data_IF_067179225312
#
_entry.id   IF_067179225312
#
_cell.length_a   1.000
_cell.length_b   1.000
_cell.length_c   1.000
_cell.angle_alpha   90.00
_cell.angle_beta   90.00
_cell.angle_gamma   90.00
#
_symmetry.space_group_name_H-M   'P 1'
#
loop_
_entity.id
_entity.type
_entity.pdbx_description
1 polymer ?
#
# COMPACT_ATOMS: atom_id res chain seq x y z
N UNK A 1 6.64 8.35 -6.95
CA UNK A 1 5.07 7.54 -6.66
C UNK A 1 4.88 6.35 -7.19
N UNK A 2 4.37 5.76 -5.87
CA UNK A 2 3.97 4.26 -6.07
C UNK A 2 2.37 4.31 -6.29
N UNK A 3 2.01 3.00 -7.04
CA UNK A 3 0.51 2.52 -6.87
C UNK A 3 0.92 1.46 -6.27
N UNK A 4 -0.58 1.11 -4.98
CA UNK A 4 -0.65 0.23 -4.13
C UNK A 4 -2.54 -0.59 -4.41
N UNK A 5 -2.17 -1.65 -4.01
CA UNK A 5 -3.38 -2.48 -4.36
C UNK A 5 -3.84 -3.18 -2.56
N UNK A 6 -4.77 -3.04 -2.27
CA UNK A 6 -4.78 -4.07 -0.73
C UNK A 6 -6.26 -4.75 -1.12
N UNK A 7 -6.17 -5.95 -0.39
CA UNK A 7 -7.33 -7.00 -0.68
C UNK A 7 -7.96 -7.45 0.59
N UNK A 8 -9.00 -7.80 1.12
CA UNK A 8 -9.40 -8.41 2.26
C UNK A 8 -10.91 -9.24 1.72
N UNK A 9 -11.18 -10.45 1.80
CA UNK A 9 -11.33 -11.40 1.43
C UNK A 9 -11.97 -12.65 1.79
N UNK A 10 -12.90 -13.36 0.87
CA UNK A 10 -12.16 -14.80 0.50
C UNK A 10 -10.89 -14.66 -0.50
N UNK A 11 -10.31 -16.21 -0.69
CA UNK A 11 -9.00 -16.79 -1.28
C UNK A 11 -9.57 -16.25 -2.45
N UNK A 12 -8.13 -15.65 -2.72
CA UNK A 12 -8.04 -15.50 -4.34
C UNK A 12 -6.90 -15.54 -4.39
N UNK A 13 -6.61 -15.67 -6.27
CA UNK A 13 -5.29 -15.48 -6.55
C UNK A 13 -4.35 -14.25 -6.54
N UNK A 14 -2.96 -14.12 -6.42
CA UNK A 14 -2.57 -12.79 -6.07
C UNK A 14 -2.39 -12.77 -7.96
N UNK A 15 -2.51 -13.19 -8.73
CA UNK A 15 -2.79 -13.02 -10.29
C UNK A 15 -4.05 -12.06 -10.70
N UNK A 16 -5.19 -12.54 -9.91
CA UNK A 16 -6.26 -12.42 -10.19
C UNK A 16 -6.44 -10.54 -10.03
N UNK A 17 -5.92 -9.76 -8.63
CA UNK A 17 -5.74 -9.04 -8.58
C UNK A 17 -4.84 -7.73 -8.71
N UNK A 18 -3.63 -8.43 -9.17
CA UNK A 18 -2.11 -7.78 -9.44
C UNK A 18 -1.63 -7.76 -10.59
N UNK A 19 -2.10 -9.09 -11.83
CA UNK A 19 -1.84 -8.97 -13.26
C UNK A 19 -2.90 -9.06 -14.21
N UNK A 20 -4.01 -9.69 -13.68
CA UNK A 20 -4.98 -9.75 -14.97
C UNK A 20 -6.08 -8.58 -15.08
N UNK A 21 -5.90 -8.18 -14.43
CA UNK A 21 -7.24 -6.97 -14.15
C UNK A 21 -6.68 -5.96 -15.62
N UNK A 22 -7.44 -5.57 -16.48
CA UNK A 22 -7.37 -4.76 -17.38
C UNK A 22 -6.48 -3.21 -17.07
N UNK A 23 -6.72 -2.87 -16.01
CA UNK A 23 -5.93 -1.44 -15.68
C UNK A 23 -5.35 -1.57 -14.04
N UNK A 24 -4.81 -3.23 -13.67
CA UNK A 24 -4.18 -3.58 -12.87
C UNK A 24 -3.16 -2.95 -12.77
N UNK A 25 -2.37 -3.38 -10.93
CA UNK A 25 -0.97 -3.22 -11.08
C UNK A 25 0.11 -3.46 -12.29
N UNK A 26 -0.28 -4.29 -12.50
CA UNK A 26 0.37 -4.71 -14.03
C UNK A 26 0.60 -3.39 -14.87
N UNK A 27 -0.56 -2.84 -15.63
CA UNK A 27 -0.44 -1.86 -16.28
C UNK A 27 -0.14 -0.69 -15.45
N UNK A 28 -0.38 0.03 -14.61
CA UNK A 28 -0.12 0.95 -13.58
C UNK A 28 1.02 0.69 -13.59
N UNK A 29 2.06 -0.34 -13.50
CA UNK A 29 3.18 0.18 -14.29
C UNK A 29 4.54 0.56 -15.05
N UNK A 30 3.22 0.53 -16.00
CA UNK A 30 3.83 2.12 -17.38
C UNK A 30 3.14 2.98 -17.77
N UNK A 31 1.35 2.49 -17.20
CA UNK A 31 0.33 3.21 -18.06
C UNK A 31 -0.13 3.62 -17.25
N UNK A 32 -0.06 4.16 -15.62
CA UNK A 32 -1.10 4.51 -14.29
C UNK A 32 -2.05 6.06 -15.00
N UNK A 33 -3.39 5.85 -15.20
CA UNK A 33 -4.37 6.20 -15.50
C UNK A 33 -4.70 7.74 -14.66
N UNK A 34 -4.75 7.34 -13.36
CA UNK A 34 -4.88 8.74 -12.05
C UNK A 34 -3.29 9.61 -11.10
N UNK A 35 -2.36 9.03 -11.89
CA UNK A 35 -1.39 9.59 -11.19
C UNK A 35 -0.63 10.70 -11.80
N UNK A 36 -0.14 11.30 -10.43
CA UNK A 36 0.03 13.00 -11.27
C UNK A 36 1.43 13.41 -11.08
N UNK A 37 2.46 12.49 -10.58
CA UNK A 37 3.20 13.48 -9.39
C UNK A 37 4.50 12.58 -10.54
N UNK A 38 4.71 11.26 -11.35
CA UNK A 38 5.37 10.79 -11.74
C UNK A 38 4.91 9.68 -13.15
N UNK A 39 5.80 9.50 -13.54
CA UNK A 39 5.12 8.65 -15.13
C UNK A 39 5.06 7.75 -15.38
N UNK A 40 5.17 6.72 -14.28
CA UNK A 40 5.59 5.74 -14.24
C UNK A 40 5.93 4.99 -13.11
N UNK A 41 5.90 3.40 -13.01
CA UNK A 41 6.02 2.92 -11.44
C UNK A 41 6.97 1.53 -12.12
N UNK A 42 8.42 1.84 -12.09
CA UNK A 42 9.51 0.79 -12.66
C UNK A 42 10.44 0.46 -11.67
N UNK A 43 10.28 1.09 -10.67
CA UNK A 43 11.33 0.76 -9.38
C UNK A 43 11.69 -0.13 -8.58
N UNK A 44 10.56 -0.87 -9.08
CA UNK A 44 9.90 -2.36 -7.99
C UNK A 44 9.34 -2.27 -7.59
N UNK A 45 8.71 -3.24 -7.53
CA UNK A 45 7.29 -4.21 -7.18
C UNK A 45 7.42 -4.85 -5.89
N UNK A 46 6.43 -5.25 -5.47
CA UNK A 46 6.09 -6.37 -3.78
C UNK A 46 4.91 -6.81 -4.36
N UNK A 47 4.65 -7.99 -3.46
CA UNK A 47 3.14 -8.36 -2.99
C UNK A 47 3.40 -9.12 -1.55
N UNK A 48 2.99 -8.78 -0.70
CA UNK A 48 2.75 -8.87 0.63
C UNK A 48 1.58 -10.27 0.82
N UNK A 49 1.36 -11.41 0.94
CA UNK A 49 0.08 -11.73 1.66
C UNK A 49 0.12 -13.07 2.59
N UNK A 50 -1.00 -13.14 3.07
CA UNK A 50 -0.90 -14.01 4.38
C UNK A 50 -1.43 -15.51 4.37
N UNK A 51 -0.76 -16.58 4.94
CA UNK A 51 -1.07 -17.63 4.49
C UNK A 51 -1.58 -18.47 5.70
N UNK A 52 -2.88 -19.48 4.41
CA UNK A 52 -3.72 -20.34 4.94
C UNK A 52 -2.67 -21.67 6.08
N UNK A 53 -2.14 -21.95 5.66
CA UNK A 53 -0.60 -23.14 6.08
C UNK A 53 0.03 -22.50 7.39
N UNK A 54 0.11 -21.22 7.71
CA UNK A 54 0.75 -20.87 8.92
C UNK A 54 0.19 -20.59 10.04
N UNK A 55 -1.06 -21.15 10.41
CA UNK A 55 -2.21 -20.21 11.60
C UNK A 55 -2.79 -19.26 11.05
N UNK A 56 -2.22 -18.25 9.94
CA UNK A 56 -2.63 -17.22 9.43
C UNK A 56 -1.89 -15.92 9.60
N UNK A 57 -1.12 -16.61 10.62
CA UNK A 57 -0.77 -15.56 11.60
C UNK A 57 0.97 -14.88 11.06
N UNK A 58 1.65 -15.25 10.13
CA UNK A 58 2.56 -14.94 9.87
C UNK A 58 2.41 -14.25 7.63
N UNK A 59 3.08 -13.08 7.69
CA UNK A 59 3.00 -12.20 6.12
C UNK A 59 4.09 -12.92 5.29
N UNK A 60 3.95 -13.44 4.11
CA UNK A 60 5.26 -13.74 3.27
C UNK A 60 4.83 -12.35 2.47
N UNK A 61 6.17 -12.20 1.78
CA UNK A 61 6.58 -11.28 0.46
C UNK A 61 7.36 -11.58 0.04
N UNK A 62 7.20 -11.15 -1.41
CA UNK A 62 7.68 -11.45 -3.09
C UNK A 62 8.44 -9.86 -3.40
N UNK A 63 9.42 -9.47 -3.08
CA UNK A 63 9.81 -8.08 -3.77
C UNK A 63 10.67 -8.04 -4.61
N UNK A 64 10.94 -7.19 -5.39
CA UNK A 64 11.62 -6.89 -6.72
C UNK A 64 12.45 -5.33 -7.01
N UNK A 65 13.70 -5.27 -7.52
CA UNK A 65 13.78 -3.87 -7.53
C UNK A 65 13.76 -3.91 -9.37
N UNK A 66 13.21 -4.51 -10.04
CA UNK A 66 13.17 -4.86 -11.29
C UNK A 66 11.60 -3.94 -12.11
N UNK A 67 10.67 -4.04 -13.48
CA UNK A 67 9.55 -3.45 -13.42
C UNK A 67 8.96 -4.74 -13.34
N UNK A 68 7.71 -4.54 -12.95
CA UNK A 68 6.71 -5.66 -12.70
C UNK A 68 6.44 -6.18 -14.13
N UNK A 69 6.15 -5.71 -15.36
CA UNK A 69 5.91 -5.84 -16.37
C UNK A 69 6.88 -6.97 -16.91
N UNK A 70 7.73 -7.24 -16.53
CA UNK A 70 8.98 -7.87 -16.80
C UNK A 70 9.21 -9.01 -16.50
N UNK A 71 8.91 -9.27 -14.95
CA UNK A 71 9.11 -10.13 -14.38
C UNK A 71 7.98 -11.82 -14.49
N UNK A 72 8.73 -12.42 -15.69
CA UNK A 72 8.41 -14.03 -16.00
C UNK A 72 8.03 -14.68 -14.88
N UNK A 73 8.91 -14.65 -14.09
CA UNK A 73 8.69 -15.84 -12.88
C UNK A 73 7.60 -15.27 -12.16
N UNK A 74 7.29 -13.94 -11.14
CA UNK A 74 6.31 -13.59 -10.86
C UNK A 74 4.45 -13.91 -11.43
N UNK A 75 4.46 -13.73 -13.16
CA UNK A 75 3.85 -13.87 -13.94
C UNK A 75 3.54 -15.42 -14.16
N UNK A 76 4.32 -16.41 -13.82
CA UNK A 76 4.72 -17.77 -14.01
C UNK A 76 3.83 -18.34 -12.56
N UNK A 77 4.32 -17.74 -11.10
CA UNK A 77 3.50 -18.67 -10.01
C UNK A 77 2.97 -17.52 -9.46
N UNK A 78 2.46 -16.24 -9.60
CA UNK A 78 1.30 -15.96 -8.91
C UNK A 78 0.11 -16.39 -9.76
N UNK A 79 -0.47 -16.89 -10.87
CA UNK A 79 -1.72 -17.88 -10.25
C UNK A 79 -1.67 -18.68 -9.50
N UNK A 80 -0.52 -19.57 -9.12
CA UNK A 80 -0.62 -20.68 -7.80
C UNK A 80 -0.66 -19.90 -6.66
N UNK A 81 -0.45 -18.82 -6.10
CA UNK A 81 -0.21 -18.13 -5.01
C UNK A 81 -1.59 -17.27 -4.92
N UNK A 82 -2.47 -17.83 -3.50
CA UNK A 82 -3.98 -17.75 -3.35
C UNK A 82 -3.88 -16.91 -2.00
N UNK A 83 -4.25 -16.43 -1.38
CA UNK A 83 -4.67 -15.92 0.27
C UNK A 83 -5.96 -14.97 0.18
N UNK A 84 -6.29 -14.75 1.40
CA UNK A 84 -7.61 -13.84 1.81
C UNK A 84 -7.20 -12.57 1.64
N UNK A 85 -5.77 -12.58 2.30
CA UNK A 85 -5.49 -11.10 2.84
C UNK A 85 -4.15 -10.83 1.97
N UNK A 86 -4.12 -10.20 0.99
CA UNK A 86 -2.59 -8.84 -0.13
C UNK A 86 -2.53 -7.67 0.53
N UNK A 87 -1.24 -7.27 0.10
CA UNK A 87 -1.07 -5.49 -0.06
C UNK A 87 0.04 -5.95 -1.37
N UNK A 88 0.00 -5.49 -2.10
CA UNK A 88 0.60 -4.87 -3.67
C UNK A 88 1.09 -3.52 -3.70
N UNK A 89 2.48 -3.36 -4.48
CA UNK A 89 2.47 -2.03 -4.77
C UNK A 89 3.68 -2.05 -6.06
N UNK A 90 3.49 -1.22 -6.84
CA UNK A 90 4.40 -0.82 -7.83
C UNK A 90 4.77 -0.02 -7.50
N UNK A 91 6.46 0.27 -7.58
CA UNK A 91 7.45 1.43 -6.81
C UNK A 91 7.87 3.03 -8.20
N UNK A 92 7.82 3.90 -7.74
CA UNK A 92 8.31 4.62 -8.54
C UNK A 92 9.34 5.66 -7.74
N UNK A 93 10.51 5.35 -7.06
CA UNK A 93 11.72 6.12 -6.60
C UNK A 93 11.52 7.61 -6.54
N UNK A 94 11.81 8.16 -5.37
CA UNK A 94 12.02 9.07 -5.19
C UNK A 94 13.31 9.44 -5.83
N UNK A 95 13.82 10.94 -6.05
CA UNK A 95 14.93 11.53 -6.84
C UNK A 95 16.09 11.07 -5.41
N UNK A 96 16.90 10.69 -5.52
CA UNK A 96 18.10 10.27 -5.23
C UNK A 96 17.96 9.29 -3.84
N UNK A 97 16.82 8.34 -3.97
CA UNK A 97 16.67 7.03 -3.15
C UNK A 97 17.13 6.08 -3.63
N UNK A 98 17.76 5.14 -2.82
CA UNK A 98 17.83 3.50 -3.87
C UNK A 98 16.90 2.93 -4.42
N UNK A 99 17.79 2.28 -5.45
CA UNK A 99 16.90 1.27 -6.25
C UNK A 99 17.20 -0.07 -5.70
N UNK A 100 16.37 -0.91 -4.93
CA UNK A 100 16.88 -1.99 -4.38
C UNK A 100 15.41 -2.47 -3.64
N UNK A 101 15.80 -4.03 -3.50
CA UNK A 101 14.48 -4.91 -3.10
C UNK A 101 14.68 -4.58 -1.39
N UNK A 102 14.90 -4.05 -0.99
CA UNK A 102 14.56 -3.56 0.90
C UNK A 102 13.53 -2.22 0.85
N UNK A 103 13.96 -1.60 0.16
CA UNK A 103 13.20 -0.28 -0.64
C UNK A 103 11.54 -0.40 -1.20
N UNK A 104 11.46 -1.61 -1.55
CA UNK A 104 9.93 -1.50 -1.94
C UNK A 104 9.22 -2.25 -1.28
N UNK A 105 7.75 -1.47 -1.21
CA UNK A 105 6.75 -1.78 -0.47
C UNK A 105 6.42 -3.52 -1.13
N UNK A 106 5.63 -4.32 0.29
CA UNK A 106 5.13 -4.19 1.16
C UNK A 106 6.04 -4.00 2.25
N UNK A 107 6.27 -3.49 3.00
CA UNK A 107 7.59 -3.16 4.75
C UNK A 107 6.58 -4.43 5.29
N UNK A 108 7.00 -4.45 6.54
CA UNK A 108 6.62 -5.61 7.44
C UNK A 108 7.09 -5.72 9.37
N UNK A 109 6.61 -5.89 10.32
CA UNK A 109 6.70 -6.07 11.47
C UNK A 109 7.29 -7.13 11.71
N UNK A 110 6.72 -8.25 10.50
CA UNK A 110 6.15 -9.16 10.67
C UNK A 110 4.52 -9.65 11.39
N UNK A 111 3.55 -9.21 11.59
CA UNK A 111 2.66 -9.10 11.61
C UNK A 111 1.57 -8.18 10.65
N UNK A 112 1.89 -7.15 10.35
CA UNK A 112 1.50 -5.98 9.31
C UNK A 112 1.98 -6.01 8.23
N UNK A 113 1.95 -5.93 7.19
CA UNK A 113 2.43 -5.14 5.62
C UNK A 113 1.74 -4.18 5.56
N UNK A 114 2.73 -3.10 4.97
CA UNK A 114 2.52 -1.78 4.93
C UNK A 114 3.33 -1.06 3.58
N UNK A 115 2.17 -0.63 2.63
CA UNK A 115 2.34 -0.18 1.51
C UNK A 115 2.44 1.82 1.66
N UNK A 116 3.46 2.19 1.02
CA UNK A 116 3.53 4.04 1.39
C UNK A 116 3.66 4.34 -0.47
N UNK A 117 2.57 5.44 -0.51
CA UNK A 117 2.42 6.42 -2.11
C UNK A 117 2.86 7.60 -1.69
N UNK A 118 4.07 7.95 -1.54
CA UNK A 118 4.10 9.29 -1.26
C UNK A 118 5.46 10.05 -1.00
N UNK A 119 5.97 10.71 -1.00
CA UNK A 119 6.83 11.26 -0.11
C UNK A 119 7.19 11.98 1.22
N UNK A 120 7.66 11.65 2.31
CA UNK A 120 7.79 12.47 3.55
C UNK A 120 9.66 12.96 3.11
N UNK A 121 9.54 14.21 4.23
CA UNK A 121 10.78 14.75 4.59
C UNK A 121 11.66 13.59 5.41
N UNK A 122 12.89 12.83 5.58
CA UNK A 122 13.01 11.97 6.34
C UNK A 122 13.48 13.23 7.68
N UNK A 123 13.66 14.04 7.58
CA UNK A 123 14.59 15.04 8.68
C UNK A 123 13.05 15.54 9.95
N UNK A 124 11.93 14.70 9.28
CA UNK A 124 10.71 15.34 10.21
C UNK A 124 10.24 13.67 10.72
N UNK A 125 10.83 13.13 10.28
CA UNK A 125 10.62 11.71 11.01
C UNK A 125 11.52 11.50 12.39
N UNK A 126 10.33 10.54 13.16
CA UNK A 126 11.44 10.18 14.86
C UNK A 126 12.40 9.26 14.45
N UNK A 127 13.49 8.91 15.21
CA UNK A 127 14.56 8.38 15.31
C UNK A 127 13.77 7.16 15.33
N UNK A 128 13.35 5.96 14.54
CA UNK A 128 12.98 4.52 14.57
C UNK A 128 14.31 3.59 14.64
N UNK A 129 14.43 3.01 15.54
CA UNK A 129 15.28 1.70 15.77
C UNK A 129 15.68 0.91 14.44
N UNK A 130 14.26 0.32 13.21
CA UNK A 130 14.54 -0.93 12.38
C UNK A 130 13.41 -0.44 11.36
N UNK A 131 14.09 0.60 10.54
CA UNK A 131 13.73 0.71 8.70
C UNK A 131 14.70 -0.52 8.34
N UNK A 132 13.81 -0.89 7.28
CA UNK A 132 14.25 -2.35 6.60
C UNK A 132 15.22 -1.72 5.32
N UNK A 133 15.07 0.00 5.13
CA UNK A 133 15.67 0.48 4.08
C UNK A 133 16.19 2.04 4.48
N UNK A 134 17.00 2.76 3.90
CA UNK A 134 17.16 4.05 4.48
C UNK A 134 16.01 5.00 3.22
N UNK A 135 15.05 4.64 2.53
CA UNK A 135 14.38 5.29 1.79
C UNK A 135 13.20 6.22 2.61
N UNK A 136 12.79 7.18 3.03
CA UNK A 136 11.38 7.92 3.28
C UNK A 136 10.78 6.98 3.78
N UNK A 137 10.10 6.03 2.87
CA UNK A 137 9.00 5.08 2.98
C UNK A 137 9.59 4.42 4.14
N UNK A 138 10.47 3.73 4.11
CA UNK A 138 10.95 2.59 4.99
C UNK A 138 11.16 2.93 6.45
N UNK A 139 11.31 4.33 6.88
CA UNK A 139 11.58 5.04 7.82
C UNK A 139 10.46 5.61 8.59
N UNK A 140 9.30 6.18 7.24
CA UNK A 140 7.84 6.45 7.99
C UNK A 140 6.92 4.98 8.56
N UNK A 141 7.39 4.05 7.95
CA UNK A 141 7.07 2.41 7.81
C UNK A 141 7.33 1.93 8.90
N UNK A 142 8.61 2.24 9.92
CA UNK A 142 8.98 1.86 10.78
C UNK A 142 8.94 2.89 11.88
N UNK A 143 8.35 3.53 11.84
CA UNK A 143 7.79 5.14 13.07
C UNK A 143 6.00 4.06 13.10
N UNK A 144 5.86 3.91 11.92
CA UNK A 144 4.27 3.56 11.77
C UNK A 144 3.96 2.33 12.69
N UNK A 145 4.80 1.47 12.31
CA UNK A 145 5.06 0.36 13.39
C UNK A 145 5.06 0.24 14.50
N UNK A 146 6.47 1.03 14.91
CA UNK A 146 6.94 1.37 16.78
C UNK A 146 5.76 2.36 17.34
N UNK A 147 4.60 2.87 16.21
CA UNK A 147 3.50 3.57 17.41
C UNK A 147 2.42 2.35 17.21
N UNK A 148 2.34 1.61 16.44
CA UNK A 148 1.20 1.20 16.08
C UNK A 148 0.19 1.68 14.92
N UNK A 149 -0.40 0.26 14.84
CA UNK A 149 -1.19 0.70 13.51
C UNK A 149 -2.71 1.20 13.90
N UNK A 150 -2.94 1.07 15.07
CA UNK A 150 -4.41 1.79 15.65
C UNK A 150 -4.15 3.21 16.02
N UNK A 151 -3.10 3.61 15.91
CA UNK A 151 -2.42 5.24 16.01
C UNK A 151 -2.74 5.77 14.80
N UNK A 152 -2.74 5.19 13.46
CA UNK A 152 -2.05 5.18 12.08
C UNK A 152 -3.00 6.51 11.67
N UNK A 153 -4.08 7.22 12.01
CA UNK A 153 -4.73 8.53 11.91
C UNK A 153 -3.89 9.85 12.40
N UNK A 154 -3.59 9.42 13.97
CA UNK A 154 -2.95 10.57 14.53
C UNK A 154 -1.72 10.65 13.79
N UNK A 155 -0.89 9.33 13.56
CA UNK A 155 0.78 9.25 13.02
C UNK A 155 0.87 10.15 11.92
N UNK A 156 -0.28 9.96 10.79
CA UNK A 156 -0.34 10.09 9.57
C UNK A 156 -0.64 12.07 10.20
N UNK A 157 -1.57 12.60 10.79
CA UNK A 157 -2.15 13.60 11.16
C UNK A 157 -1.01 14.76 11.70
N UNK A 158 0.11 13.68 12.46
CA UNK A 158 1.24 14.62 12.96
C UNK A 158 2.40 14.92 12.15
N UNK A 159 2.85 13.78 11.66
CA UNK A 159 3.59 13.71 10.35
C UNK A 159 3.70 15.10 9.39
N UNK A 160 1.62 15.26 8.61
CA UNK A 160 1.69 15.95 7.54
C UNK A 160 1.98 17.29 8.21
N UNK A 161 0.97 17.45 9.44
CA UNK A 161 2.01 18.82 10.53
C UNK A 161 3.19 19.15 10.56
N UNK A 162 4.35 18.50 10.26
CA UNK A 162 5.80 18.62 10.19
C UNK A 162 6.07 18.35 8.96
N UNK A 163 5.42 17.84 8.12
CA UNK A 163 5.79 18.37 6.58
C UNK A 163 4.71 18.34 5.67
N UNK A 164 4.54 19.81 5.70
CA UNK A 164 2.77 20.01 5.35
C UNK A 164 2.96 19.78 3.25
N UNK A 165 3.98 19.26 2.60
CA UNK A 165 4.26 18.99 1.12
C UNK A 165 4.37 17.27 1.83
N UNK A 166 4.04 16.63 2.59
CA UNK A 166 3.96 15.07 2.56
C UNK A 166 3.07 14.60 2.40
N UNK A 167 2.76 13.49 0.99
CA UNK A 167 1.84 12.76 0.61
C UNK A 167 2.17 11.35 1.29
N UNK A 168 1.30 11.02 2.09
CA UNK A 168 1.28 9.80 3.00
C UNK A 168 0.15 8.90 3.01
N UNK A 169 -0.06 8.65 1.62
CA UNK A 169 -1.26 7.35 1.24
C UNK A 169 -0.47 6.01 1.97
N UNK A 170 -1.15 5.79 2.92
CA UNK A 170 -0.76 4.13 3.69
C UNK A 170 -1.79 3.50 3.35
N UNK A 171 -0.96 2.21 2.98
CA UNK A 171 -2.27 0.93 2.74
C UNK A 171 -1.17 0.09 3.65
N UNK A 172 -2.40 -0.46 4.73
CA UNK A 172 -1.73 -1.80 5.45
C UNK A 172 -2.95 -2.45 5.88
N UNK A 173 -2.10 -3.89 5.91
CA UNK A 173 -3.25 -5.09 6.41
C UNK A 173 -2.33 -6.58 7.16
N UNK A 174 -3.01 -7.22 8.03
CA UNK A 174 -2.60 -7.63 9.06
C UNK A 174 -3.35 -9.51 8.81
N UNK A 175 -3.63 -9.44 7.93
CA UNK A 175 -4.38 -10.78 7.61
C UNK A 175 -5.97 -10.41 7.63
N UNK A 176 -6.75 -9.98 8.64
CA UNK A 176 -7.68 -9.92 9.34
C UNK A 176 -8.37 -8.42 9.25
N UNK A 177 -7.32 -7.90 8.90
CA UNK A 177 -7.62 -6.11 8.83
C UNK A 177 -7.05 -5.32 7.59
N UNK A 178 -7.83 -4.39 7.26
CA UNK A 178 -6.70 -3.52 6.41
C UNK A 178 -7.32 -1.78 6.73
N UNK A 179 -6.07 -1.23 6.70
CA UNK A 179 -5.81 -0.04 7.07
C UNK A 179 -5.66 0.85 6.08
N UNK A 180 -6.30 1.97 5.84
CA UNK A 180 -5.34 3.20 4.66
C UNK A 180 -5.88 4.10 4.74
N UNK A 181 -4.86 5.06 4.39
CA UNK A 181 -4.94 6.69 4.37
C UNK A 181 -4.84 7.33 3.17
N UNK A 182 -5.90 8.28 2.83
CA UNK A 182 -6.06 9.15 1.32
C UNK A 182 -5.17 10.13 2.19
N UNK A 183 -4.15 10.92 1.78
CA UNK A 183 -3.37 11.84 2.37
C UNK A 183 -2.68 12.59 1.13
N UNK A 184 -2.89 13.73 0.44
CA UNK A 184 -2.07 14.14 -1.01
C UNK A 184 -1.96 13.25 -2.19
N UNK A 185 -2.89 11.53 -2.09
CA UNK A 185 -2.84 11.31 -3.21
C UNK A 185 -3.92 10.53 -3.21
N UNK A 186 -4.71 9.87 -4.48
CA UNK A 186 -5.72 8.88 -4.75
C UNK A 186 -5.78 7.64 -3.84
N UNK A 187 -6.64 7.29 -3.69
CA UNK A 187 -7.85 5.87 -2.82
C UNK A 187 -8.92 5.57 -3.54
N UNK A 188 -9.25 4.60 -4.17
CA UNK A 188 -10.38 4.17 -4.28
C UNK A 188 -10.55 2.84 -2.98
N UNK A 189 -11.95 2.38 -3.08
CA UNK A 189 -12.77 1.51 -2.51
C UNK A 189 -13.51 0.76 -3.55
N UNK A 190 -13.71 -0.81 -3.70
CA UNK A 190 -14.66 -1.82 -4.58
C UNK A 190 -14.92 -2.93 -3.44
N UNK A 191 -16.15 -2.88 -3.04
CA UNK A 191 -16.89 -3.83 -2.15
C UNK A 191 -17.38 -4.63 -3.38
N UNK A 192 -16.61 -6.22 -3.02
CA UNK A 192 -17.52 -7.10 -3.75
C UNK A 192 -18.34 -8.19 -2.54
N UNK A 193 -19.06 -8.82 -3.30
CA UNK A 193 -19.91 -9.87 -3.05
C UNK A 193 -19.13 -10.69 -2.10
N UNK A 194 -17.78 -11.01 -2.41
CA UNK A 194 -16.27 -11.70 -1.53
C UNK A 194 -15.49 -10.70 -1.16
N UNK A 195 -15.41 -10.10 -0.93
CA UNK A 195 -14.44 -9.23 -0.42
C UNK A 195 -14.37 -7.31 -0.58
N UNK A 196 -13.23 -6.99 -0.21
CA UNK A 196 -12.81 -5.61 -0.60
C UNK A 196 -11.48 -5.67 -0.57
N UNK A 197 -11.93 -4.05 -2.21
CA UNK A 197 -10.46 -3.27 -2.67
C UNK A 197 -9.99 -2.85 -2.17
N UNK A 198 -8.99 -1.86 -1.43
CA UNK A 198 -8.39 -0.84 -1.53
C UNK A 198 -7.23 -0.84 -2.62
N UNK A 199 -7.39 0.82 -3.67
CA UNK A 199 -6.04 0.58 -4.80
C UNK A 199 -6.30 1.90 -4.72
N UNK A 200 -4.93 2.27 -4.96
CA UNK A 200 -4.48 3.77 -5.49
C UNK A 200 -5.33 4.33 -6.74
N UNK A 201 -5.42 3.69 -7.54
CA UNK A 201 -6.53 3.93 -8.23
C UNK A 201 -7.56 2.41 -9.29
N UNK A 202 -8.91 2.58 -9.87
CA UNK A 202 -9.56 1.40 -10.09
C UNK A 202 -9.13 0.23 -11.01
N UNK A 203 -8.77 -0.91 -10.70
CA UNK A 203 -8.13 -1.85 -11.54
C UNK A 203 -9.10 -1.81 -12.73
N UNK A 204 -10.53 -1.58 -13.36
CA UNK A 204 -10.77 -1.73 -14.30
C UNK A 204 -11.94 -0.67 -14.44
N UNK A 205 -13.35 -0.66 -15.01
CA UNK A 205 -13.83 -0.27 -14.86
C UNK A 205 -15.47 -0.44 -14.80
N UNK A 206 -15.38 -1.05 -13.72
CA UNK A 206 -16.64 -1.31 -12.30
C UNK A 206 -17.36 -0.34 -11.64
N UNK A 207 -18.66 0.31 -11.96
CA UNK A 207 -19.16 1.49 -11.47
C UNK A 207 -19.70 1.32 -10.12
N UNK A 208 -19.52 0.39 -9.41
CA UNK A 208 -19.05 0.58 -7.94
C UNK A 208 -17.76 0.39 -7.22
N UNK A 209 -16.84 0.72 -7.70
CA UNK A 209 -15.70 1.73 -7.33
C UNK A 209 -16.39 3.17 -6.66
N UNK A 210 -15.54 3.42 -5.69
CA UNK A 210 -15.71 4.80 -4.84
C UNK A 210 -14.75 5.23 -4.57
N UNK A 211 -14.00 6.44 -5.09
CA UNK A 211 -13.13 7.28 -4.72
C UNK A 211 -13.44 7.72 -2.69
N UNK A 212 -12.15 7.31 -1.93
CA UNK A 212 -12.08 8.01 -0.91
C UNK A 212 -11.85 9.43 -0.79
N UNK A 213 -12.35 10.13 0.06
CA UNK A 213 -11.91 11.60 0.20
C UNK A 213 -10.65 11.48 0.43
N UNK A 214 -9.67 12.91 0.06
CA UNK A 214 -8.83 13.46 1.01
C UNK A 214 -8.64 13.68 2.10
N UNK A 215 -7.65 13.19 2.98
CA UNK A 215 -7.86 13.13 4.37
C UNK A 215 -8.67 12.45 5.43
N UNK A 216 -8.88 11.17 4.62
CA UNK A 216 -9.47 10.02 5.50
C UNK A 216 -8.61 8.79 5.75
N UNK A 217 -8.81 8.08 6.60
CA UNK A 217 -8.65 6.97 7.65
C UNK A 217 -9.81 6.07 6.96
N UNK A 218 -9.94 5.28 6.56
CA UNK A 218 -9.94 3.73 5.38
C UNK A 218 -9.78 2.63 6.57
N UNK A 219 -10.70 2.08 7.03
CA UNK A 219 -10.78 0.48 7.98
C UNK A 219 -11.58 -0.20 7.19
N UNK A 220 -11.35 -1.58 6.59
CA UNK A 220 -11.78 -2.65 6.46
C UNK A 220 -11.94 -3.91 7.81
N UNK A 221 -12.56 -4.25 7.64
CA UNK A 221 -12.77 -5.88 8.65
C UNK A 221 -13.69 -6.84 8.56
N UNK A 222 -13.90 -7.66 9.04
CA UNK A 222 -15.17 -8.21 8.31
C UNK A 222 -16.34 -7.93 9.12
N UNK A 223 -16.37 -6.69 9.68
CA UNK A 223 -17.80 -6.07 9.67
C UNK A 223 -17.96 -4.75 8.47
N UNK A 224 -17.43 -4.58 7.73
CA UNK A 224 -16.94 -4.17 6.64
C UNK A 224 -16.26 -2.84 6.60
N UNK A 225 -16.20 -1.57 5.60
CA UNK A 225 -15.86 -0.45 5.39
C UNK A 225 -16.29 0.42 6.03
N UNK A 226 -15.27 1.08 6.66
CA UNK A 226 -15.89 2.37 7.04
C UNK A 226 -14.42 3.83 7.37
N UNK A 227 -14.88 4.89 7.13
CA UNK A 227 -13.89 5.93 6.73
C UNK A 227 -14.40 7.35 7.92
N UNK A 228 -13.13 7.26 7.87
CA UNK A 228 -13.18 8.61 9.24
C UNK A 228 -12.55 9.88 8.58
N UNK A 229 -13.19 11.17 8.54
CA UNK A 229 -12.12 11.99 8.64
C UNK A 229 -10.87 11.90 9.03
N UNK A 230 -10.03 12.19 8.90
CA UNK A 230 -8.80 12.73 9.73
C UNK A 230 -8.51 14.56 9.43
N UNK A 231 -8.94 14.49 10.82
CA UNK A 231 -8.51 16.46 12.10
C UNK A 231 -7.01 16.79 11.51
N UNK A 232 -7.23 17.55 10.85
CA UNK A 232 -5.85 18.63 11.03
C UNK A 232 -6.36 19.03 12.57
N UNK A 233 -5.07 19.06 13.50
CA UNK A 233 -5.30 19.91 14.10
C UNK A 233 -4.66 21.14 13.80
N UNK A 234 -6.00 21.92 14.36
CA UNK A 234 -5.63 23.28 14.18
C UNK A 234 -4.50 23.95 14.80
N UNK A 235 -3.67 24.70 13.70
CA UNK A 235 -2.62 25.10 14.25
C UNK A 235 -2.48 26.30 15.15
N UNK A 236 -1.54 26.10 15.84
CA UNK A 236 -1.19 27.20 17.03
C UNK A 236 -2.37 28.19 16.92
#
# INVERSE_FOLDING_TARGET
>A
MCRHLGWLGADVTVSSLVLDPPFGLRVQAYAPRRQKHCLLNADGWGVGFFDAASDGAAPRRWRSQLPLWGDVSFESVAPALRSHCVVAAVRSATVGMPIEVSATAPFTDGQWLLSHNGIVDRAVLPAASQAESVCDSAMLAAVIFERGLDALGDTIAEIAAADPRARLNILAANGSRMLATAWGDTLSVLRRPDGVVLASEPYDNDSDWEDVPDRHLVEVTAGGVTMTPLDHPKGP
#
